data_IF_281069381556
#
_entry.id   IF_281069381556
#
_cell.length_a   1.000
_cell.length_b   1.000
_cell.length_c   1.000
_cell.angle_alpha   90.00
_cell.angle_beta   90.00
_cell.angle_gamma   90.00
#
_symmetry.space_group_name_H-M   'P 1'
#
loop_
_entity.id
_entity.type
_entity.pdbx_description
1 polymer ?
#
# COMPACT_ATOMS: atom_id res chain seq x y z
N UNK A 1 -1.02 -41.27 76.81
CA UNK A 1 -0.72 -42.43 76.89
C UNK A 1 0.02 -42.53 75.51
N UNK A 2 -1.15 -42.57 74.72
CA UNK A 2 -0.96 -43.10 73.18
C UNK A 2 -0.01 -41.65 71.92
N UNK A 3 0.12 -41.15 72.12
CA UNK A 3 0.75 -39.67 71.10
C UNK A 3 1.92 -39.76 71.47
N UNK A 4 2.14 -39.78 73.42
CA UNK A 4 3.81 -40.31 73.79
C UNK A 4 4.37 -41.41 73.29
N UNK A 5 3.72 -42.46 72.58
CA UNK A 5 4.58 -43.76 72.63
C UNK A 5 4.63 -43.73 70.78
N UNK A 6 4.03 -42.84 70.10
CA UNK A 6 3.89 -42.58 68.62
C UNK A 6 5.03 -41.51 68.60
N UNK A 7 5.04 -40.51 69.35
CA UNK A 7 6.49 -39.60 69.13
C UNK A 7 7.99 -40.26 69.63
N UNK A 8 7.71 -41.14 70.14
CA UNK A 8 8.99 -41.71 70.67
C UNK A 8 9.31 -43.03 69.66
N UNK A 9 8.79 -43.34 69.06
CA UNK A 9 8.37 -44.78 68.02
C UNK A 9 9.12 -43.48 66.64
N UNK A 10 8.30 -42.34 66.64
CA UNK A 10 8.61 -41.80 65.19
C UNK A 10 10.68 -41.04 65.70
N UNK A 11 10.65 -40.78 66.89
CA UNK A 11 11.95 -40.05 66.64
C UNK A 11 13.12 -41.71 67.12
N UNK A 12 12.70 -42.02 67.29
CA UNK A 12 13.82 -43.84 66.89
C UNK A 12 13.80 -44.23 65.75
N UNK A 13 12.65 -44.11 65.07
CA UNK A 13 13.13 -44.30 63.54
C UNK A 13 13.74 -43.66 62.63
N UNK A 14 13.08 -42.33 63.25
CA UNK A 14 14.21 -40.83 61.91
C UNK A 14 15.24 -40.61 62.61
N UNK A 15 15.38 -40.73 63.73
CA UNK A 15 16.88 -40.93 64.30
C UNK A 15 16.77 -38.81 65.14
N UNK A 16 15.82 -38.37 64.83
CA UNK A 16 15.63 -37.16 64.92
C UNK A 16 15.03 -36.80 66.14
N UNK A 17 14.33 -35.41 66.98
CA UNK A 17 13.96 -35.10 67.48
C UNK A 17 13.13 -33.81 67.10
N UNK A 18 12.00 -34.35 67.53
CA UNK A 18 10.30 -33.56 67.26
C UNK A 18 10.18 -32.18 68.35
N UNK A 19 10.90 -31.07 67.67
CA UNK A 19 11.42 -30.01 67.83
C UNK A 19 9.76 -29.26 68.68
N UNK A 20 8.75 -29.38 67.72
CA UNK A 20 7.40 -29.03 67.95
C UNK A 20 6.02 -29.81 67.50
N UNK A 21 5.52 -29.97 68.06
CA UNK A 21 3.92 -30.45 67.48
C UNK A 21 2.96 -29.68 67.38
N UNK A 22 2.66 -29.63 65.82
CA UNK A 22 1.02 -28.66 65.69
C UNK A 22 -0.12 -29.59 65.62
N UNK A 23 -1.03 -29.34 66.27
CA UNK A 23 -2.03 -29.91 66.89
C UNK A 23 -3.18 -29.41 65.56
N UNK A 24 -4.22 -30.27 65.17
CA UNK A 24 -5.06 -29.44 64.34
C UNK A 24 -6.48 -30.72 64.13
N UNK A 25 -7.58 -30.34 63.80
CA UNK A 25 -8.85 -31.19 63.78
C UNK A 25 -9.82 -30.38 65.11
N UNK A 26 -10.75 -31.14 65.19
CA UNK A 26 -11.90 -30.27 65.78
C UNK A 26 -11.38 -30.75 67.60
N UNK A 27 -10.61 -31.98 68.27
CA UNK A 27 -10.17 -31.65 69.35
C UNK A 27 -9.43 -30.65 69.87
N UNK A 28 -8.61 -29.50 68.95
CA UNK A 28 -7.85 -28.48 69.17
C UNK A 28 -8.70 -27.17 69.66
N UNK A 29 -10.03 -27.45 69.66
CA UNK A 29 -10.79 -26.34 70.75
C UNK A 29 -11.11 -27.17 72.04
N UNK A 30 -10.74 -28.13 72.44
CA UNK A 30 -10.95 -28.29 74.03
C UNK A 30 -9.78 -27.02 75.00
N UNK A 31 -10.18 -26.63 75.93
CA UNK A 31 -9.20 -25.68 77.03
C UNK A 31 -8.80 -26.66 77.05
N UNK A 32 -7.72 -26.16 77.38
CA UNK A 32 -6.15 -27.02 78.28
C UNK A 32 -5.32 -28.36 77.62
N UNK A 33 -6.26 -28.49 76.41
CA UNK A 33 -5.54 -30.03 75.71
C UNK A 33 -4.12 -29.42 75.23
N UNK A 34 -4.14 -28.14 75.00
CA UNK A 34 -2.55 -27.99 74.46
C UNK A 34 -1.80 -28.30 75.80
N UNK A 35 -1.61 -27.39 76.49
CA UNK A 35 -1.06 -27.62 77.93
C UNK A 35 -1.17 -28.65 78.37
N UNK A 36 -1.86 -29.77 78.51
CA UNK A 36 -2.16 -31.45 78.76
C UNK A 36 -0.98 -31.71 78.05
N UNK A 37 -0.84 -32.04 76.82
CA UNK A 37 -0.12 -32.67 75.83
C UNK A 37 0.84 -32.56 75.89
N UNK A 38 1.32 -30.19 76.41
CA UNK A 38 2.70 -30.08 76.61
C UNK A 38 3.46 -31.13 77.58
N UNK A 39 2.65 -31.00 79.01
CA UNK A 39 3.08 -31.67 80.48
C UNK A 39 3.54 -33.10 80.33
N UNK A 40 2.21 -33.63 78.82
CA UNK A 40 2.32 -35.28 78.92
C UNK A 40 3.69 -35.60 78.02
N UNK A 41 3.60 -35.09 77.28
CA UNK A 41 5.06 -35.42 76.05
C UNK A 41 6.16 -34.59 76.44
N UNK A 42 6.20 -33.48 77.34
CA UNK A 42 7.63 -33.06 77.30
C UNK A 42 8.15 -32.21 76.66
N UNK A 43 7.37 -31.82 74.96
CA UNK A 43 7.21 -30.64 73.39
C UNK A 43 6.69 -30.01 74.01
N UNK A 44 7.17 -28.91 72.98
CA UNK A 44 6.58 -27.77 72.72
C UNK A 44 4.73 -28.37 71.87
N UNK A 45 4.01 -27.73 71.96
CA UNK A 45 2.65 -27.91 71.35
C UNK A 45 2.10 -26.71 71.15
N UNK A 46 1.66 -26.89 69.56
CA UNK A 46 0.83 -25.37 69.25
C UNK A 46 -0.15 -25.62 68.42
N UNK A 47 -1.30 -25.31 68.21
CA UNK A 47 -2.67 -25.37 67.52
C UNK A 47 -1.81 -25.06 65.94
N UNK A 48 -1.82 -25.74 65.41
CA UNK A 48 -2.16 -25.17 63.76
C UNK A 48 -2.35 -23.87 63.63
N UNK A 49 -1.62 -22.87 62.99
CA UNK A 49 -2.01 -21.87 62.45
C UNK A 49 -1.75 -21.46 60.88
N UNK A 50 -2.65 -20.81 60.15
CA UNK A 50 -2.40 -20.70 59.06
C UNK A 50 -3.06 -19.25 58.95
N UNK A 51 -2.46 -18.45 58.36
CA UNK A 51 -2.65 -16.62 58.47
C UNK A 51 -4.41 -16.27 57.41
N UNK A 52 -4.50 -17.30 56.38
CA UNK A 52 -5.69 -17.02 55.98
C UNK A 52 -6.99 -17.37 56.46
N UNK A 53 -6.67 -18.25 57.32
CA UNK A 53 -7.87 -19.19 58.34
C UNK A 53 -8.36 -18.21 58.94
N UNK A 54 -6.97 -17.78 60.17
CA UNK A 54 -7.22 -16.88 61.54
C UNK A 54 -7.40 -18.14 62.81
N UNK A 55 -6.88 -17.88 63.78
CA UNK A 55 -6.50 -18.56 64.68
C UNK A 55 -7.61 -20.14 65.14
N UNK A 56 -8.82 -19.65 65.21
CA UNK A 56 -9.71 -20.27 65.32
C UNK A 56 -10.37 -21.17 64.51
N UNK A 57 -9.96 -21.13 62.90
CA UNK A 57 -10.25 -21.77 61.69
C UNK A 57 -9.40 -22.62 61.39
N UNK A 58 -8.02 -22.20 61.71
CA UNK A 58 -6.68 -22.84 61.57
C UNK A 58 -6.72 -24.17 61.74
N UNK A 59 -6.55 -24.85 62.83
CA UNK A 59 -7.06 -26.06 62.53
C UNK A 59 -8.00 -27.06 62.43
N UNK A 60 -9.32 -26.11 62.50
CA UNK A 60 -10.61 -26.89 61.73
C UNK A 60 -10.25 -26.82 60.50
N UNK A 61 -9.90 -26.37 59.58
CA UNK A 61 -9.78 -26.20 58.13
C UNK A 61 -8.54 -26.62 57.28
N UNK A 62 -7.37 -27.05 57.85
CA UNK A 62 -6.32 -26.88 57.65
C UNK A 62 -5.92 -27.79 56.17
N UNK A 63 -6.82 -29.23 56.54
CA UNK A 63 -7.18 -30.91 55.31
C UNK A 63 -8.06 -29.73 54.44
N UNK A 64 -9.13 -28.67 54.47
CA UNK A 64 -9.48 -28.25 53.49
C UNK A 64 -8.86 -27.38 52.72
N UNK A 65 -8.21 -26.54 53.31
CA UNK A 65 -7.22 -25.59 52.87
C UNK A 65 -5.69 -26.18 51.99
N UNK A 66 -5.75 -27.59 52.87
CA UNK A 66 -4.63 -28.06 52.09
C UNK A 66 -5.18 -28.30 50.48
N UNK A 67 -6.02 -29.08 50.59
CA UNK A 67 -6.52 -29.39 49.26
C UNK A 67 -6.95 -28.14 48.09
N UNK A 68 -7.06 -26.98 48.50
CA UNK A 68 -7.73 -25.88 48.09
C UNK A 68 -6.53 -25.72 47.56
N UNK A 69 -5.20 -25.57 48.06
CA UNK A 69 -4.23 -24.61 47.61
C UNK A 69 -3.56 -25.87 46.78
N UNK A 70 -3.83 -27.22 46.78
CA UNK A 70 -3.74 -28.00 45.58
C UNK A 70 -4.30 -28.18 44.62
N UNK A 71 -5.58 -27.76 44.35
CA UNK A 71 -6.22 -27.89 43.43
C UNK A 71 -6.22 -26.69 42.55
N UNK A 72 -5.87 -25.42 43.47
CA UNK A 72 -5.45 -24.01 42.37
C UNK A 72 -4.04 -24.12 42.24
N UNK A 73 -2.65 -25.09 42.38
CA UNK A 73 -1.40 -24.92 41.75
C UNK A 73 -1.74 -25.16 40.54
N UNK A 74 -1.60 -24.15 39.23
CA UNK A 74 -1.44 -24.23 37.95
C UNK A 74 -0.59 -25.46 37.71
N UNK A 75 -0.12 -26.15 37.52
CA UNK A 75 0.96 -27.64 37.48
C UNK A 75 0.22 -28.51 38.59
N UNK A 76 -1.07 -28.81 38.50
CA UNK A 76 -1.86 -30.16 38.71
C UNK A 76 -1.30 -30.93 39.68
N UNK A 77 -1.08 -30.83 40.83
CA UNK A 77 -0.37 -31.62 41.46
C UNK A 77 0.15 -32.83 41.23
N UNK A 78 1.32 -33.31 41.86
CA UNK A 78 1.91 -34.66 41.08
C UNK A 78 0.79 -35.98 41.59
N UNK A 79 -0.16 -35.99 42.05
CA UNK A 79 -0.37 -37.12 42.68
C UNK A 79 -1.39 -36.84 42.07
N UNK A 80 -2.65 -37.01 41.45
CA UNK A 80 -4.08 -37.01 40.65
C UNK A 80 -4.79 -38.56 40.74
N UNK A 81 -5.76 -39.02 41.18
CA UNK A 81 -6.68 -39.87 41.52
C UNK A 81 -7.23 -40.14 40.05
N UNK A 82 -7.77 -39.03 39.77
CA UNK A 82 -8.65 -39.05 38.96
C UNK A 82 -8.53 -39.92 36.92
N UNK A 83 -9.16 -41.27 36.87
CA UNK A 83 -8.63 -42.12 35.89
C UNK A 83 -9.93 -41.49 34.96
N UNK A 84 -9.72 -42.36 33.84
CA UNK A 84 -11.03 -42.83 32.75
C UNK A 84 -11.84 -41.82 33.11
N UNK A 85 -13.14 -41.96 33.11
CA UNK A 85 -14.01 -41.37 33.24
C UNK A 85 -14.27 -40.13 34.44
N UNK A 86 -13.45 -40.17 35.05
CA UNK A 86 -13.64 -39.24 35.84
C UNK A 86 -11.62 -38.31 35.86
N UNK A 87 -11.01 -38.49 34.61
CA UNK A 87 -9.64 -37.66 34.07
C UNK A 87 -10.78 -36.16 33.71
N UNK A 88 -10.04 -35.43 33.76
CA UNK A 88 -10.26 -33.99 33.79
C UNK A 88 -10.03 -33.73 32.19
N UNK A 89 -11.18 -33.80 30.99
CA UNK A 89 -11.03 -33.62 30.02
C UNK A 89 -11.48 -31.86 29.82
N UNK A 90 -10.27 -31.06 29.49
CA UNK A 90 -10.09 -30.04 30.19
C UNK A 90 -11.29 -29.23 29.49
N UNK A 91 -11.07 -27.45 29.79
CA UNK A 91 -11.71 -26.57 28.66
C UNK A 91 -11.62 -27.31 27.04
N UNK A 92 -10.47 -27.51 26.92
CA UNK A 92 -9.97 -27.55 25.42
C UNK A 92 -11.15 -28.22 24.44
N UNK A 93 -11.80 -29.26 25.46
CA UNK A 93 -12.20 -29.87 24.43
C UNK A 93 -13.74 -29.48 24.46
N UNK A 94 -14.42 -28.78 25.01
CA UNK A 94 -15.61 -27.84 24.96
C UNK A 94 -15.22 -26.78 23.69
N UNK A 95 -14.02 -26.06 24.43
CA UNK A 95 -13.54 -25.05 23.16
C UNK A 95 -13.05 -25.50 21.97
N UNK A 96 -12.76 -26.40 21.71
CA UNK A 96 -12.41 -26.60 20.50
C UNK A 96 -13.91 -27.12 19.57
N UNK A 97 -14.93 -27.77 20.64
CA UNK A 97 -16.33 -27.67 19.61
C UNK A 97 -16.85 -26.20 19.49
N UNK A 98 -16.47 -25.27 20.28
CA UNK A 98 -17.21 -23.70 20.33
C UNK A 98 -16.14 -23.56 19.13
N UNK A 99 -15.03 -23.63 18.83
CA UNK A 99 -13.97 -23.07 17.91
C UNK A 99 -14.06 -23.81 16.55
N UNK A 100 -14.20 -25.13 16.48
CA UNK A 100 -14.60 -26.07 15.20
C UNK A 100 -15.68 -25.12 13.77
N UNK A 101 -16.82 -24.79 14.66
CA UNK A 101 -17.78 -24.54 13.36
C UNK A 101 -17.51 -23.40 12.67
N UNK A 102 -17.02 -22.22 13.92
CA UNK A 102 -16.76 -20.66 13.10
C UNK A 102 -15.51 -20.85 12.13
N UNK A 103 -14.34 -21.62 12.63
CA UNK A 103 -13.14 -21.97 11.88
C UNK A 103 -13.81 -22.55 10.48
N UNK A 104 -14.54 -23.51 10.16
CA UNK A 104 -14.80 -24.18 8.98
C UNK A 104 -15.31 -23.01 8.24
N UNK A 105 -16.37 -22.19 8.94
CA UNK A 105 -16.84 -21.29 8.29
C UNK A 105 -15.98 -20.29 7.47
N UNK A 106 -15.27 -19.56 8.37
CA UNK A 106 -14.22 -18.87 7.80
C UNK A 106 -12.96 -19.38 6.65
N UNK A 107 -12.91 -20.75 6.80
CA UNK A 107 -12.21 -21.38 5.93
C UNK A 107 -13.19 -21.40 4.21
N UNK A 108 -14.33 -21.93 4.55
CA UNK A 108 -15.13 -21.18 3.39
C UNK A 108 -15.43 -20.37 2.97
N UNK A 109 -15.51 -19.33 3.61
CA UNK A 109 -15.76 -18.06 3.47
C UNK A 109 -14.57 -17.79 2.69
N UNK A 110 -13.20 -17.93 3.09
CA UNK A 110 -12.17 -17.67 2.14
C UNK A 110 -11.73 -17.76 0.71
N UNK A 111 -12.16 -19.27 1.24
CA UNK A 111 -12.15 -20.01 -0.68
C UNK A 111 -13.12 -19.46 -0.98
N UNK A 112 -14.06 -19.01 -0.80
CA UNK A 112 -15.37 -18.23 -2.10
C UNK A 112 -14.72 -16.79 -2.50
N UNK A 113 -14.21 -16.07 -1.60
CA UNK A 113 -13.29 -14.87 -1.52
C UNK A 113 -12.49 -15.06 -2.87
N UNK A 114 -11.17 -16.45 -2.87
CA UNK A 114 -10.23 -16.76 -3.84
C UNK A 114 -11.14 -17.22 -4.66
N UNK A 115 -12.13 -17.48 -5.00
CA UNK A 115 -12.80 -18.21 -5.74
C UNK A 115 -13.52 -16.86 -6.69
N UNK A 116 -13.54 -15.96 -6.19
CA UNK A 116 -14.42 -14.56 -6.83
C UNK A 116 -13.55 -14.65 -7.60
N UNK A 117 -12.35 -13.76 -6.64
CA UNK A 117 -11.23 -13.25 -7.46
C UNK A 117 -10.20 -13.94 -9.01
N UNK A 118 -10.30 -15.43 -8.35
CA UNK A 118 -9.66 -16.00 -9.71
C UNK A 118 -10.43 -15.83 -10.82
N UNK A 119 -11.52 -16.28 -10.88
CA UNK A 119 -13.20 -15.96 -11.90
C UNK A 119 -12.37 -14.74 -12.52
N UNK A 120 -12.77 -13.16 -11.41
CA UNK A 120 -12.45 -12.24 -12.13
C UNK A 120 -10.95 -11.64 -13.06
N UNK A 121 -10.18 -12.10 -12.26
CA UNK A 121 -8.73 -12.51 -12.73
C UNK A 121 -8.89 -13.65 -14.18
N UNK A 122 -9.02 -14.40 -14.31
CA UNK A 122 -9.16 -15.20 -15.25
C UNK A 122 -10.21 -14.92 -16.39
N UNK A 123 -11.58 -14.27 -16.24
CA UNK A 123 -12.35 -13.58 -17.18
C UNK A 123 -11.65 -12.15 -18.20
N UNK A 124 -10.75 -11.40 -16.89
CA UNK A 124 -10.25 -10.43 -17.19
C UNK A 124 -9.21 -10.39 -18.07
N UNK A 125 -8.19 -12.18 -17.83
CA UNK A 125 -7.36 -12.25 -18.40
C UNK A 125 -7.95 -12.80 -19.88
N UNK A 126 -8.82 -13.82 -20.41
CA UNK A 126 -9.56 -14.24 -21.18
C UNK A 126 -9.77 -13.17 -22.32
N UNK A 127 -10.84 -11.90 -21.78
CA UNK A 127 -11.21 -10.72 -22.73
C UNK A 127 -9.68 -10.26 -23.37
N UNK A 128 -9.19 -9.95 -22.25
CA UNK A 128 -7.78 -9.12 -23.04
C UNK A 128 -6.67 -9.99 -24.50
N UNK A 129 -6.85 -11.28 -24.20
CA UNK A 129 -6.27 -12.23 -25.13
C UNK A 129 -7.21 -12.46 -26.10
N UNK A 130 -8.29 -12.65 -25.73
CA UNK A 130 -9.41 -12.62 -27.38
C UNK A 130 -9.11 -11.24 -27.78
N UNK A 131 -9.21 -10.11 -26.95
CA UNK A 131 -9.24 -8.89 -27.53
C UNK A 131 -7.68 -8.32 -28.78
N UNK A 132 -6.56 -8.79 -27.84
CA UNK A 132 -5.33 -8.84 -28.29
C UNK A 132 -4.76 -9.80 -29.87
N UNK A 133 -5.86 -11.16 -29.92
CA UNK A 133 -6.28 -11.97 -30.77
C UNK A 133 -7.01 -11.02 -32.32
N UNK A 134 -7.87 -10.13 -31.68
CA UNK A 134 -8.42 -9.60 -32.66
C UNK A 134 -8.01 -8.54 -33.26
N UNK A 135 -7.20 -7.58 -32.27
CA UNK A 135 -6.43 -6.95 -33.03
C UNK A 135 -5.41 -7.21 -33.66
N UNK A 136 -4.74 -8.09 -33.30
CA UNK A 136 -3.73 -8.83 -34.29
C UNK A 136 -3.54 -9.23 -35.67
N UNK A 137 -5.34 -10.15 -35.78
CA UNK A 137 -6.04 -10.32 -36.84
C UNK A 137 -5.90 -9.14 -37.68
N UNK A 138 -6.52 -8.41 -37.08
CA UNK A 138 -6.84 -7.06 -38.08
C UNK A 138 -5.48 -6.05 -38.81
N UNK A 139 -4.68 -6.03 -37.75
CA UNK A 139 -3.54 -5.69 -37.96
C UNK A 139 -2.26 -6.37 -39.22
N UNK A 140 -2.39 -7.77 -39.15
CA UNK A 140 -1.98 -8.45 -40.22
C UNK A 140 -2.55 -8.86 -41.41
N UNK A 141 -4.06 -8.63 -41.15
CA UNK A 141 -4.57 -8.00 -42.70
C UNK A 141 -4.33 -7.10 -43.42
N UNK A 142 -4.23 -5.78 -42.51
CA UNK A 142 -4.29 -4.47 -42.99
C UNK A 142 -3.14 -4.59 -43.83
N UNK A 143 -1.70 -5.32 -43.25
CA UNK A 143 0.26 -5.16 -43.28
C UNK A 143 0.25 -6.39 -43.44
N UNK A 144 0.45 -6.91 -44.36
CA UNK A 144 0.93 -7.97 -44.66
C UNK A 144 2.45 -8.70 -44.63
N UNK A 145 3.72 -7.53 -44.60
CA UNK A 145 4.81 -7.43 -44.89
C UNK A 145 5.64 -7.53 -42.81
N UNK A 146 4.98 -7.36 -41.97
CA UNK A 146 5.45 -7.48 -40.57
C UNK A 146 5.53 -8.22 -39.95
N UNK A 147 6.13 -9.41 -39.98
CA UNK A 147 5.94 -10.82 -39.05
C UNK A 147 5.57 -10.94 -37.76
N UNK A 148 6.36 -9.98 -36.66
CA UNK A 148 5.43 -9.75 -35.11
C UNK A 148 6.03 -8.65 -34.34
N UNK A 149 4.50 -7.65 -34.41
CA UNK A 149 4.70 -6.64 -33.39
C UNK A 149 4.23 -6.96 -32.05
N UNK A 150 5.14 -6.66 -31.11
CA UNK A 150 5.06 -7.14 -29.68
C UNK A 150 3.61 -6.08 -29.16
N UNK A 151 2.86 -5.10 -29.36
CA UNK A 151 2.26 -4.23 -28.90
C UNK A 151 1.70 -3.50 -30.31
N UNK A 152 0.41 -4.17 -30.66
CA UNK A 152 -0.11 -3.36 -31.88
C UNK A 152 -1.08 -2.54 -31.85
N UNK A 153 -1.52 -2.39 -29.91
CA UNK A 153 -1.87 -0.74 -30.06
C UNK A 153 -1.18 0.60 -30.13
N UNK A 154 -0.18 0.37 -29.30
CA UNK A 154 1.14 1.41 -29.73
C UNK A 154 1.50 1.79 -31.09
N UNK A 155 1.41 0.59 -31.66
CA UNK A 155 1.66 0.79 -33.46
C UNK A 155 0.74 1.56 -33.86
N UNK A 156 -0.63 1.10 -34.13
CA UNK A 156 -1.44 1.76 -34.22
C UNK A 156 -1.79 3.41 -33.70
N UNK A 157 -1.58 3.78 -32.54
CA UNK A 157 -1.49 5.17 -32.40
C UNK A 157 -0.02 5.50 -32.75
N UNK A 158 0.61 5.07 -33.20
CA UNK A 158 1.56 6.04 -33.74
C UNK A 158 1.70 6.06 -35.37
N UNK A 159 1.49 5.51 -36.09
CA UNK A 159 0.78 5.46 -37.61
C UNK A 159 -1.03 6.35 -37.09
N UNK A 160 -1.62 6.45 -36.64
CA UNK A 160 -2.55 7.04 -36.55
C UNK A 160 -2.04 9.15 -36.11
N UNK A 161 -0.83 8.86 -35.08
CA UNK A 161 -0.83 10.38 -34.81
C UNK A 161 0.18 10.94 -36.29
N UNK A 162 0.91 9.75 -36.92
CA UNK A 162 1.56 10.49 -37.98
C UNK A 162 0.72 10.66 -39.29
N UNK A 163 -0.45 10.03 -39.47
CA UNK A 163 -0.90 10.48 -40.53
C UNK A 163 -2.02 12.11 -40.09
N UNK A 164 -2.27 11.98 -38.42
CA UNK A 164 -3.10 13.26 -38.20
C UNK A 164 -2.12 14.22 -38.05
N UNK A 165 -0.27 14.02 -37.97
CA UNK A 165 0.81 15.52 -38.32
C UNK A 165 0.14 15.34 -39.92
N UNK A 166 0.47 14.68 -40.52
CA UNK A 166 0.41 15.09 -42.46
C UNK A 166 -1.27 15.79 -42.48
N UNK A 167 -2.14 15.24 -41.92
CA UNK A 167 -3.30 15.88 -42.07
C UNK A 167 -3.64 17.51 -41.38
N UNK A 168 -2.85 17.70 -40.34
CA UNK A 168 -2.52 19.25 -39.94
C UNK A 168 -2.13 19.91 -40.51
N UNK A 169 -1.10 19.37 -41.60
CA UNK A 169 -0.13 19.84 -42.80
C UNK A 169 -0.86 20.37 -43.57
N UNK A 170 -1.69 19.50 -43.64
CA UNK A 170 -3.05 19.49 -45.19
C UNK A 170 -4.23 20.74 -44.76
N UNK A 171 -4.08 20.15 -43.47
CA UNK A 171 -5.59 20.93 -43.28
C UNK A 171 -5.11 22.80 -43.02
N UNK A 172 -4.00 22.91 -42.26
CA UNK A 172 -3.17 24.21 -42.57
C UNK A 172 -3.20 24.90 -44.14
N UNK A 173 -3.83 24.40 -44.60
CA UNK A 173 -3.55 24.94 -46.27
C UNK A 173 -5.19 25.39 -46.53
N UNK A 174 -6.07 24.40 -45.73
CA UNK A 174 -7.89 24.53 -46.64
C UNK A 174 -8.15 25.86 -45.95
N UNK A 175 -7.79 26.26 -45.38
CA UNK A 175 -8.35 27.60 -44.14
C UNK A 175 -7.51 28.56 -43.97
N UNK A 176 -6.25 28.52 -44.13
CA UNK A 176 -5.52 29.88 -43.75
C UNK A 176 -4.89 30.50 -45.09
N UNK A 177 -4.95 31.63 -45.72
CA UNK A 177 -4.04 32.43 -47.16
C UNK A 177 -3.14 31.31 -47.63
N UNK A 178 -2.99 31.26 -48.69
CA UNK A 178 -2.11 30.44 -49.38
C UNK A 178 -0.61 30.61 -49.06
N UNK A 179 0.27 30.03 -49.20
CA UNK A 179 1.76 30.60 -49.18
C UNK A 179 2.24 31.16 -50.11
N UNK A 180 1.66 31.30 -51.35
CA UNK A 180 1.50 32.56 -51.96
C UNK A 180 0.91 33.63 -51.77
N UNK A 181 -0.51 33.77 -51.56
CA UNK A 181 -0.66 34.93 -51.07
C UNK A 181 -0.47 35.64 -50.01
N UNK A 182 0.21 34.59 -49.35
CA UNK A 182 1.26 35.27 -48.13
C UNK A 182 2.37 36.03 -48.31
N UNK A 183 3.20 35.20 -49.46
CA UNK A 183 4.18 36.20 -50.10
C UNK A 183 3.91 37.32 -50.85
N UNK A 184 2.34 37.25 -51.53
CA UNK A 184 2.21 38.64 -52.19
C UNK A 184 1.86 39.40 -51.36
N UNK A 185 1.00 39.45 -50.21
CA UNK A 185 1.11 40.48 -49.58
C UNK A 185 2.05 40.79 -48.53
N UNK A 186 3.15 40.17 -48.45
CA UNK A 186 4.50 40.74 -48.15
C UNK A 186 5.18 41.27 -49.00
N UNK A 187 5.02 41.28 -50.02
CA UNK A 187 5.89 41.76 -51.40
C UNK A 187 4.88 43.34 -51.40
N UNK A 188 3.78 43.41 -51.22
CA UNK A 188 2.63 44.43 -51.73
C UNK A 188 2.55 45.69 -50.53
N UNK A 189 3.28 45.07 -49.33
CA UNK A 189 3.44 46.31 -48.00
C UNK A 189 4.71 46.58 -47.96
N UNK A 190 5.71 46.27 -48.74
CA UNK A 190 6.98 46.69 -49.02
C UNK A 190 6.90 47.73 -49.45
N UNK A 191 8.06 48.95 -49.59
CA UNK A 191 7.97 50.27 -50.21
C UNK A 191 8.44 50.13 -51.36
N UNK A 192 8.66 50.50 -52.85
CA UNK A 192 8.81 50.83 -54.05
C UNK A 192 10.67 50.66 -53.95
N UNK A 193 11.38 50.05 -53.76
CA UNK A 193 13.01 50.16 -54.31
C UNK A 193 13.49 49.27 -52.93
N UNK A 194 12.81 48.49 -52.02
CA UNK A 194 14.03 48.08 -51.61
C UNK A 194 14.03 46.49 -51.70
N UNK A 195 15.26 45.42 -52.09
CA UNK A 195 15.63 44.15 -52.25
C UNK A 195 15.41 43.55 -50.86
N UNK A 196 14.05 43.21 -50.93
CA UNK A 196 14.01 42.09 -49.65
C UNK A 196 14.52 40.97 -50.22
N UNK A 197 15.34 39.83 -49.58
CA UNK A 197 15.59 38.15 -49.98
C UNK A 197 15.31 37.14 -48.88
N UNK A 198 14.22 36.73 -49.13
CA UNK A 198 13.36 35.56 -48.08
C UNK A 198 14.25 34.35 -48.48
N UNK A 199 15.02 33.74 -47.50
CA UNK A 199 15.54 32.33 -47.64
C UNK A 199 14.29 30.97 -47.01
N UNK A 200 13.41 31.44 -45.98
CA UNK A 200 12.86 30.64 -45.74
C UNK A 200 11.21 30.93 -45.17
N UNK A 201 10.32 30.20 -45.14
CA UNK A 201 9.00 30.57 -44.61
C UNK A 201 8.50 29.49 -43.92
N UNK A 202 8.00 29.56 -42.80
CA UNK A 202 7.53 28.52 -42.08
C UNK A 202 5.95 29.17 -41.48
N UNK A 203 5.10 28.13 -41.80
CA UNK A 203 3.68 28.69 -41.68
C UNK A 203 3.52 27.57 -40.12
N UNK A 204 3.50 28.06 -38.63
CA UNK A 204 3.18 27.74 -37.57
C UNK A 204 1.59 27.73 -37.11
N UNK A 205 0.98 26.47 -37.46
CA UNK A 205 -0.38 26.54 -37.12
C UNK A 205 -1.26 27.06 -38.00
N UNK A 206 -2.70 27.73 -37.78
CA UNK A 206 -3.40 28.46 -38.88
C UNK A 206 -3.50 29.53 -39.05
N UNK A 207 -2.33 30.39 -38.72
CA UNK A 207 -2.67 31.92 -38.57
C UNK A 207 -1.20 32.23 -38.51
N UNK A 208 -0.05 31.39 -38.07
CA UNK A 208 1.31 31.78 -37.34
C UNK A 208 2.13 32.04 -38.85
N UNK A 209 2.67 33.26 -39.20
CA UNK A 209 4.11 32.90 -40.29
C UNK A 209 4.98 33.10 -39.70
N UNK A 210 6.01 32.49 -39.68
CA UNK A 210 8.15 32.82 -39.55
C UNK A 210 8.07 32.75 -40.77
N UNK A 211 8.81 34.21 -41.33
CA UNK A 211 9.60 34.68 -42.34
C UNK A 211 11.03 34.72 -41.87
N UNK A 212 11.99 34.24 -42.84
CA UNK A 212 13.62 34.17 -42.47
C UNK A 212 14.25 34.88 -43.93
N UNK A 213 14.71 35.89 -43.95
CA UNK A 213 15.75 36.75 -44.48
C UNK A 213 16.79 37.16 -44.39
N UNK A 214 16.91 37.99 -45.35
CA UNK A 214 18.61 38.66 -45.69
C UNK A 214 18.01 40.20 -46.38
N UNK A 215 18.47 41.52 -45.32
CA UNK A 215 18.32 41.97 -46.06
C UNK A 215 19.70 43.25 -45.71
N UNK A 216 20.46 44.23 -46.21
CA UNK A 216 21.25 44.80 -46.29
C UNK A 216 21.53 45.96 -45.07
N UNK A 217 20.97 46.42 -44.27
CA UNK A 217 21.23 46.93 -43.08
C UNK A 217 20.31 46.64 -42.17
N UNK A 218 20.38 46.71 -40.52
CA UNK A 218 19.98 46.91 -39.31
C UNK A 218 18.61 47.87 -39.69
N UNK A 219 19.03 49.01 -40.43
CA UNK A 219 17.85 49.64 -40.17
C UNK A 219 16.77 49.66 -41.12
N UNK A 220 17.18 48.92 -42.40
CA UNK A 220 16.04 48.22 -43.07
C UNK A 220 15.26 47.24 -42.29
N UNK A 221 15.49 46.30 -41.99
CA UNK A 221 15.05 45.14 -41.10
C UNK A 221 13.67 46.08 -40.26
N UNK A 222 14.21 47.27 -39.23
CA UNK A 222 13.18 48.36 -38.88
C UNK A 222 12.38 49.11 -39.55
N UNK A 223 12.57 49.39 -40.89
CA UNK A 223 11.62 49.86 -41.89
C UNK A 223 11.08 48.59 -42.30
N UNK A 224 10.95 47.50 -42.88
CA UNK A 224 10.41 46.43 -42.63
C UNK A 224 9.41 46.24 -42.12
N UNK A 225 9.72 45.95 -40.81
CA UNK A 225 8.65 45.79 -39.90
C UNK A 225 7.94 46.79 -38.95
N UNK A 226 8.10 48.11 -39.57
CA UNK A 226 7.01 49.39 -39.51
C UNK A 226 5.92 49.02 -40.97
N UNK A 227 6.60 48.68 -41.71
CA UNK A 227 5.90 48.65 -43.03
C UNK A 227 4.86 47.64 -42.77
N UNK A 228 5.10 46.23 -42.20
CA UNK A 228 4.73 45.41 -42.34
C UNK A 228 3.22 45.85 -41.33
N UNK A 229 3.70 46.44 -39.84
CA UNK A 229 2.84 46.85 -38.33
C UNK A 229 1.75 47.89 -39.40
N UNK A 230 1.95 49.03 -40.37
CA UNK A 230 0.94 49.66 -41.03
C UNK A 230 0.11 49.41 -42.15
N UNK A 231 0.75 48.10 -42.63
CA UNK A 231 -0.09 47.33 -43.80
C UNK A 231 -1.50 47.30 -43.36
N UNK A 232 -1.85 47.21 -42.11
CA UNK A 232 -2.97 46.80 -41.88
C UNK A 232 -3.64 45.06 -41.62
N UNK A 233 -2.79 44.31 -42.73
CA UNK A 233 -3.01 43.06 -43.05
C UNK A 233 -2.40 42.15 -41.70
N UNK A 234 -1.73 42.54 -41.12
CA UNK A 234 -1.25 41.54 -39.87
C UNK A 234 -1.80 42.00 -38.71
N UNK A 235 -1.88 41.24 -38.26
CA UNK A 235 -2.57 41.12 -36.55
C UNK A 235 -1.64 41.19 -35.52
N UNK A 236 -0.31 41.34 -35.81
CA UNK A 236 0.47 40.81 -35.10
C UNK A 236 2.16 40.54 -35.71
N UNK A 237 2.98 41.71 -35.80
CA UNK A 237 4.85 41.65 -36.37
C UNK A 237 5.48 41.65 -35.24
N UNK A 238 5.97 40.80 -34.82
CA UNK A 238 7.37 40.54 -33.91
C UNK A 238 8.80 40.28 -34.67
N UNK A 239 9.66 41.35 -34.44
CA UNK A 239 11.04 41.01 -34.60
C UNK A 239 11.61 39.90 -33.42
N UNK A 240 11.96 38.99 -34.26
CA UNK A 240 12.27 37.92 -33.44
C UNK A 240 13.68 38.07 -33.02
N UNK A 241 14.56 37.64 -34.38
CA UNK A 241 15.89 37.94 -34.43
C UNK A 241 16.59 38.67 -35.22
N UNK A 242 17.72 39.08 -35.24
CA UNK A 242 18.39 39.79 -36.30
C UNK A 242 20.23 39.49 -35.66
N UNK A 243 20.90 39.14 -36.72
CA UNK A 243 22.36 38.82 -36.51
C UNK A 243 23.29 39.53 -38.06
N UNK A 244 24.54 38.86 -37.91
CA UNK A 244 25.20 39.65 -39.12
C UNK A 244 25.42 38.38 -39.91
N UNK A 245 25.02 38.50 -41.14
CA UNK A 245 25.72 37.48 -42.31
C UNK A 245 27.14 37.66 -43.02
N UNK A 246 27.13 36.37 -43.54
CA UNK A 246 28.58 36.47 -43.84
C UNK A 246 29.06 37.07 -44.96
N UNK A 247 28.29 38.16 -45.42
CA UNK A 247 29.08 38.92 -46.52
C UNK A 247 28.73 40.32 -46.24
N UNK A 248 28.63 40.77 -44.83
CA UNK A 248 27.88 42.29 -44.61
C UNK A 248 26.41 42.38 -44.31
N UNK A 249 25.83 41.78 -44.83
CA UNK A 249 24.41 41.76 -44.98
C UNK A 249 23.59 41.16 -43.67
N UNK A 250 22.71 41.43 -43.27
CA UNK A 250 21.52 41.29 -41.77
C UNK A 250 20.96 40.18 -41.86
N UNK A 251 20.97 39.05 -41.64
CA UNK A 251 19.98 38.00 -41.51
C UNK A 251 18.89 38.47 -40.17
N UNK A 252 17.39 37.94 -40.28
CA UNK A 252 16.46 39.03 -39.86
C UNK A 252 15.34 37.32 -39.80
N UNK A 253 14.69 37.59 -39.03
CA UNK A 253 13.76 36.83 -38.48
C UNK A 253 12.56 37.22 -37.52
N UNK A 254 11.43 37.39 -38.40
CA UNK A 254 10.15 38.05 -38.08
C UNK A 254 9.15 37.21 -37.90
N UNK A 255 8.17 37.11 -36.97
CA UNK A 255 6.88 36.19 -36.48
C UNK A 255 6.40 37.30 -37.09
N UNK A 256 5.18 36.54 -37.68
CA UNK A 256 3.71 37.43 -38.93
C UNK A 256 2.48 36.45 -38.10
N UNK A 257 1.64 37.50 -37.79
CA UNK A 257 0.31 36.43 -37.29
C UNK A 257 -0.95 37.10 -38.79
N UNK A 258 -1.37 36.50 -39.41
CA UNK A 258 -2.44 36.96 -41.05
C UNK A 258 -3.80 37.35 -39.85
N UNK A 259 -3.99 38.42 -40.12
CA UNK A 259 -5.47 38.96 -39.93
C UNK A 259 -6.28 38.25 -40.48
N UNK A 260 -6.96 37.52 -40.13
CA UNK A 260 -8.16 37.25 -40.94
C UNK A 260 -8.88 37.98 -41.55
N UNK A 261 -9.15 38.20 -42.59
CA UNK A 261 -10.66 38.64 -43.13
C UNK A 261 -11.46 37.70 -43.32
N UNK A 262 -12.86 38.34 -42.26
CA UNK A 262 -14.29 37.76 -42.70
C UNK A 262 -14.64 37.66 -44.07
#
# INVERSE_FOLDING_TARGET
GEIKKTVQFFENETKDKVKTILVSGSMSRIQGLTELLKKEIGRDVKKLFIPDLGVDNSPLYAKAYALALYGSSYKGGYLNFRKDQFKYQGADRELRKVFMVPAVLFVVLVALLLYNMTSRYFDLKDQVSVLEAQVAREVKETFPDVQTIPRPAEYMQSEVSKVRERLSMIEGVEGASTPLEILRNLSDSLPNGMSLRVNDIKIEGNNGVKVQGICDSYQEVAEIEEALSKSGKFESVIRNQTGNAVDGKTKFEISLVLKRET
#
